data_IF_263163995490
#
_entry.id   IF_263163995490
#
_cell.length_a   1.000
_cell.length_b   1.000
_cell.length_c   1.000
_cell.angle_alpha   90.00
_cell.angle_beta   90.00
_cell.angle_gamma   90.00
#
_symmetry.space_group_name_H-M   'P 1'
#
loop_
_entity.id
_entity.type
_entity.pdbx_description
1 polymer ?
#
# COMPACT_ATOMS: atom_id res chain seq x y z
N UNK A 1 -18.07 17.00 39.56
CA UNK A 1 -18.09 16.55 38.32
C UNK A 1 -17.76 17.41 37.15
N UNK A 2 -16.26 18.02 37.34
CA UNK A 2 -15.81 19.18 36.40
C UNK A 2 -15.52 18.39 34.98
N UNK A 3 -14.52 17.04 35.40
CA UNK A 3 -13.28 16.82 34.84
C UNK A 3 -13.75 16.00 33.70
N UNK A 4 -14.74 15.25 33.82
CA UNK A 4 -15.45 14.85 32.47
C UNK A 4 -15.60 15.36 30.86
N UNK A 5 -16.10 17.10 31.51
CA UNK A 5 -17.28 17.61 30.30
C UNK A 5 -15.77 17.90 29.34
N UNK A 6 -14.65 18.55 29.82
CA UNK A 6 -13.34 19.05 29.23
C UNK A 6 -12.15 17.75 28.52
N UNK A 7 -12.68 16.46 29.23
CA UNK A 7 -12.27 15.34 28.28
C UNK A 7 -13.08 14.96 27.35
N UNK A 8 -14.55 14.83 27.12
CA UNK A 8 -15.22 14.49 26.28
C UNK A 8 -14.92 15.79 25.31
N UNK A 9 -15.11 16.91 25.40
CA UNK A 9 -14.71 18.28 24.68
C UNK A 9 -13.00 17.83 23.62
N UNK A 10 -12.43 17.54 24.19
CA UNK A 10 -11.23 17.09 23.40
C UNK A 10 -11.31 16.03 23.18
N UNK A 11 -12.18 14.97 23.08
CA UNK A 11 -12.05 13.56 22.29
C UNK A 11 -13.22 14.73 20.98
N UNK A 12 -14.03 14.96 21.26
CA UNK A 12 -14.99 15.58 19.81
C UNK A 12 -14.14 16.65 18.81
N UNK A 13 -13.17 17.22 19.61
CA UNK A 13 -12.34 18.45 18.57
C UNK A 13 -11.48 17.59 18.12
N UNK A 14 -10.81 16.18 18.51
CA UNK A 14 -10.22 15.25 18.15
C UNK A 14 -10.74 14.67 16.62
N UNK A 15 -11.95 14.46 16.75
CA UNK A 15 -12.45 13.16 16.06
C UNK A 15 -13.32 14.47 14.74
N UNK A 16 -13.52 15.35 15.14
CA UNK A 16 -13.63 16.45 14.12
C UNK A 16 -12.40 16.66 13.26
N UNK A 17 -11.08 16.57 13.65
CA UNK A 17 -10.07 17.03 12.86
C UNK A 17 -9.97 15.63 12.10
N UNK A 18 -9.95 14.21 12.37
CA UNK A 18 -10.08 12.91 11.90
C UNK A 18 -10.77 13.12 10.64
N UNK A 19 -12.18 13.24 10.58
CA UNK A 19 -13.40 13.34 9.91
C UNK A 19 -12.17 14.55 8.26
N UNK A 20 -12.28 15.52 8.64
CA UNK A 20 -11.36 15.96 7.30
C UNK A 20 -10.01 14.96 6.81
N UNK A 21 -9.19 14.11 7.07
CA UNK A 21 -8.31 13.59 6.66
C UNK A 21 -8.71 12.44 6.42
N UNK A 22 -9.88 11.44 6.77
CA UNK A 22 -10.37 10.65 6.28
C UNK A 22 -11.79 10.42 5.83
N UNK A 23 -12.43 11.74 5.69
CA UNK A 23 -13.90 11.65 4.69
C UNK A 23 -14.56 11.58 6.33
N UNK A 24 -15.88 11.46 6.05
CA UNK A 24 -17.51 11.41 6.56
C UNK A 24 -17.61 9.57 6.99
N UNK A 25 -17.53 9.36 7.92
CA UNK A 25 -17.55 7.84 8.32
C UNK A 25 -18.55 7.03 6.79
N UNK A 26 -19.75 7.42 7.01
CA UNK A 26 -20.75 7.37 6.12
C UNK A 26 -20.38 7.06 4.36
N UNK A 27 -19.37 7.18 3.99
CA UNK A 27 -18.80 7.46 2.67
C UNK A 27 -18.41 5.65 2.58
N UNK A 28 -19.04 4.96 3.11
CA UNK A 28 -19.28 3.16 2.56
C UNK A 28 -20.71 3.11 1.63
N UNK A 29 -20.98 3.31 0.68
CA UNK A 29 -21.98 3.21 -0.07
C UNK A 29 -21.54 1.05 0.27
N UNK A 30 -21.95 0.12 0.53
CA UNK A 30 -21.84 -0.81 0.10
C UNK A 30 -22.63 -1.55 -0.58
N UNK A 31 -23.56 -0.63 -0.98
CA UNK A 31 -24.22 -1.21 -2.05
C UNK A 31 -23.83 -0.72 -3.55
N UNK A 32 -22.99 -0.01 -3.55
CA UNK A 32 -22.25 0.52 -4.71
C UNK A 32 -20.71 -0.67 -4.88
N UNK A 33 -21.14 -1.15 -5.98
CA UNK A 33 -20.26 -2.53 -6.53
C UNK A 33 -18.44 -1.66 -7.26
N UNK A 34 -17.24 -2.65 -6.48
CA UNK A 34 -16.02 -1.82 -6.00
C UNK A 34 -15.70 -2.50 -7.47
N UNK A 35 -15.64 -1.26 -8.75
CA UNK A 35 -15.29 -1.29 -9.83
C UNK A 35 -13.39 -0.74 -9.93
N UNK A 36 -13.18 -2.18 -10.04
CA UNK A 36 -11.69 -2.42 -10.94
C UNK A 36 -11.42 -1.94 -11.84
N UNK A 37 -11.05 -0.59 -11.47
CA UNK A 37 -10.74 0.31 -13.09
C UNK A 37 -8.92 -0.10 -12.94
N UNK A 38 -8.47 -0.82 -13.89
CA UNK A 38 -7.52 -1.19 -14.67
C UNK A 38 -6.95 0.08 -15.19
N UNK A 39 -6.66 0.86 -14.77
CA UNK A 39 -5.68 2.33 -15.16
C UNK A 39 -4.51 1.99 -15.27
N UNK A 40 -3.41 2.64 -16.07
CA UNK A 40 -2.44 2.78 -16.68
C UNK A 40 -1.29 2.45 -15.51
N UNK A 41 -1.67 2.92 -14.41
CA UNK A 41 -0.97 3.00 -12.78
C UNK A 41 -0.99 1.05 -12.47
N UNK A 42 -1.71 0.53 -12.61
CA UNK A 42 -2.13 -0.23 -12.72
C UNK A 42 -1.15 -1.67 -12.99
N UNK A 43 -1.42 -1.26 -14.39
CA UNK A 43 -0.37 -2.01 -16.00
C UNK A 43 1.21 -1.56 -15.76
N UNK A 44 1.38 -0.38 -15.83
CA UNK A 44 2.71 -0.22 -15.47
C UNK A 44 3.69 -0.46 -13.78
N UNK A 45 2.50 -0.67 -12.85
CA UNK A 45 2.96 -1.46 -11.50
C UNK A 45 2.97 -2.96 -11.61
N UNK A 46 2.33 -3.71 -12.42
CA UNK A 46 2.21 -5.44 -12.80
C UNK A 46 3.64 -5.66 -13.51
N UNK A 47 3.80 -4.55 -14.58
CA UNK A 47 4.96 -4.81 -15.65
C UNK A 47 5.85 -4.92 -14.78
N UNK A 48 6.30 -3.54 -13.56
CA UNK A 48 6.89 -3.78 -12.77
C UNK A 48 7.59 -4.54 -11.78
N UNK A 49 6.39 -4.97 -11.19
CA UNK A 49 6.52 -6.32 -10.19
C UNK A 49 6.82 -7.84 -11.00
N UNK A 50 6.51 -7.55 -12.15
CA UNK A 50 7.17 -9.01 -12.94
C UNK A 50 8.85 -9.08 -13.33
N UNK A 51 9.25 -7.97 -13.03
CA UNK A 51 11.03 -8.15 -12.70
C UNK A 51 11.23 -8.86 -11.49
N UNK A 52 10.19 -8.82 -10.67
CA UNK A 52 10.87 -9.73 -9.44
C UNK A 52 10.57 -10.87 -8.97
N UNK A 53 11.18 -11.91 -8.08
CA UNK A 53 11.12 -12.86 -7.61
C UNK A 53 11.24 -13.08 -6.50
N UNK A 54 10.59 -13.74 -5.79
CA UNK A 54 10.23 -14.11 -4.24
C UNK A 54 11.29 -14.96 -3.96
N UNK A 55 12.60 -14.71 -2.84
CA UNK A 55 13.37 -15.95 -2.62
C UNK A 55 12.74 -15.79 -0.88
N UNK A 56 12.58 -16.98 -0.08
CA UNK A 56 12.28 -17.51 1.37
C UNK A 56 13.48 -17.82 1.63
N UNK A 57 14.23 -17.64 2.98
CA UNK A 57 15.48 -18.36 3.48
C UNK A 57 15.01 -19.05 4.77
N UNK A 58 15.78 -19.75 5.00
CA UNK A 58 15.61 -21.07 5.77
C UNK A 58 15.33 -20.24 7.18
N UNK A 59 15.75 -19.18 7.81
CA UNK A 59 15.23 -18.10 8.90
C UNK A 59 13.15 -18.43 8.62
N UNK A 60 12.75 -18.55 7.72
CA UNK A 60 11.48 -18.21 7.36
C UNK A 60 11.31 -16.62 6.80
N UNK A 61 12.14 -16.11 6.62
CA UNK A 61 11.79 -14.70 5.55
C UNK A 61 11.77 -14.54 4.89
N UNK A 62 10.72 -13.82 4.21
CA UNK A 62 10.79 -13.78 2.47
C UNK A 62 11.03 -12.42 1.70
N UNK A 63 11.68 -12.50 0.88
CA UNK A 63 11.95 -10.99 0.31
C UNK A 63 11.65 -10.85 -1.33
N UNK A 64 11.71 -9.98 -2.03
CA UNK A 64 12.00 -9.79 -3.11
C UNK A 64 12.77 -9.41 -3.92
N UNK A 65 13.58 -10.28 -4.99
CA UNK A 65 14.60 -9.68 -5.39
C UNK A 65 14.42 -8.93 -7.19
N UNK A 66 15.16 -8.12 -7.63
CA UNK A 66 15.09 -8.15 -8.53
C UNK A 66 15.87 -8.94 -9.70
N UNK A 67 15.19 -9.81 -10.36
CA UNK A 67 16.01 -10.88 -11.56
C UNK A 67 16.84 -10.13 -12.10
N UNK A 68 18.11 -11.14 -11.99
CA UNK A 68 19.43 -10.19 -12.73
C UNK A 68 18.70 -10.89 -14.04
N UNK A 69 19.09 -9.60 -15.25
CA UNK A 69 19.33 -10.07 -16.30
C UNK A 69 20.84 -10.16 -16.87
N UNK A 70 21.23 -11.31 -16.78
CA UNK A 70 22.42 -12.03 -17.31
C UNK A 70 22.74 -11.25 -18.61
N UNK A 71 23.52 -9.92 -18.68
CA UNK A 71 23.95 -9.42 -19.82
C UNK A 71 24.95 -10.32 -19.93
N UNK A 72 25.00 -11.54 -21.04
CA UNK A 72 26.05 -12.02 -21.26
C UNK A 72 27.49 -11.38 -22.16
N UNK A 73 28.31 -10.73 -21.27
CA UNK A 73 29.50 -10.25 -21.68
C UNK A 73 30.20 -11.32 -21.93
N UNK A 74 30.12 -11.71 -23.73
CA UNK A 74 31.45 -12.79 -24.19
C UNK A 74 32.21 -12.01 -24.69
N UNK A 75 32.96 -12.11 -23.11
CA UNK A 75 34.16 -12.01 -23.11
C UNK A 75 34.97 -12.85 -24.51
N UNK A 76 35.69 -12.09 -25.26
CA UNK A 76 36.29 -12.86 -26.51
C UNK A 76 37.52 -12.77 -25.83
N UNK A 77 38.21 -13.95 -26.67
CA UNK A 77 39.08 -14.20 -25.75
C UNK A 77 40.55 -13.67 -26.92
N UNK A 78 41.71 -13.83 -26.19
CA UNK A 78 43.09 -12.86 -26.77
C UNK A 78 44.46 -13.45 -26.46
#
# INVERSE_FOLDING_TARGET
MAGKTGFLQRFMQMTEKTRNVWGPADRSDFDSPVVHKHDEYESASEAELAEFEIERDEEGHTYAIRKRHDTGMETAGG
#
